data_IF_379581456947
#
_entry.id   IF_379581456947
#
_cell.length_a   1.000
_cell.length_b   1.000
_cell.length_c   1.000
_cell.angle_alpha   90.00
_cell.angle_beta   90.00
_cell.angle_gamma   90.00
#
_symmetry.space_group_name_H-M   'P 1'
#
loop_
_entity.id
_entity.type
_entity.pdbx_description
1 polymer ?
#
# COMPACT_ATOMS: atom_id res chain seq x y z
N UNK A 1 -17.19 -10.44 21.59
CA UNK A 1 -16.00 -10.13 23.29
C UNK A 1 -14.86 -9.27 22.32
N UNK A 2 -14.71 -7.80 23.36
CA UNK A 2 -13.72 -7.28 23.05
C UNK A 2 -13.45 -6.49 24.17
N UNK A 3 -11.77 -6.16 23.71
CA UNK A 3 -10.25 -6.33 25.07
C UNK A 3 -10.46 -5.00 25.89
N UNK A 4 -11.93 -4.22 25.57
CA UNK A 4 -11.48 -2.60 26.03
C UNK A 4 -11.34 -2.43 27.43
N UNK A 5 -10.85 -1.75 28.04
CA UNK A 5 -10.79 -1.24 29.34
C UNK A 5 -11.02 0.40 29.57
N UNK A 6 -11.20 0.66 30.90
CA UNK A 6 -11.85 1.41 31.66
C UNK A 6 -10.51 2.57 31.62
N UNK A 7 -10.30 3.85 31.05
CA UNK A 7 -9.26 4.77 31.90
C UNK A 7 -8.07 4.29 30.79
N UNK A 8 -7.99 3.64 29.90
CA UNK A 8 -6.97 3.41 28.45
C UNK A 8 -6.68 4.92 27.70
N UNK A 9 -7.84 5.41 27.84
CA UNK A 9 -7.32 7.24 27.12
C UNK A 9 -8.69 7.75 27.59
N UNK A 10 -8.61 9.03 27.20
CA UNK A 10 -9.81 9.87 26.97
C UNK A 10 -10.68 10.13 25.90
N UNK A 11 -10.22 9.80 24.70
CA UNK A 11 -11.23 9.44 23.30
C UNK A 11 -11.53 7.99 22.95
N UNK A 12 -11.03 7.17 24.43
CA UNK A 12 -11.50 5.78 24.11
C UNK A 12 -12.57 5.78 25.03
N UNK A 13 -12.25 6.32 26.41
CA UNK A 13 -13.87 6.26 27.21
C UNK A 13 -14.84 7.57 26.81
N UNK A 14 -14.72 8.57 25.58
CA UNK A 14 -15.49 9.30 25.52
C UNK A 14 -16.52 8.17 24.69
N UNK A 15 -16.24 7.26 23.71
CA UNK A 15 -16.29 6.58 22.71
C UNK A 15 -17.22 5.15 23.65
N UNK A 16 -16.74 4.49 24.49
CA UNK A 16 -16.93 3.74 25.68
C UNK A 16 -18.31 4.37 26.09
N UNK A 17 -18.28 5.54 26.68
CA UNK A 17 -19.28 6.20 27.12
C UNK A 17 -20.68 6.49 26.20
N UNK A 18 -20.48 7.19 24.86
CA UNK A 18 -20.78 6.98 23.11
C UNK A 18 -22.10 5.45 23.23
N UNK A 19 -21.34 4.24 23.03
CA UNK A 19 -21.95 2.99 23.29
C UNK A 19 -22.52 2.49 24.19
N UNK A 20 -22.38 3.29 25.83
CA UNK A 20 -23.17 2.32 26.48
C UNK A 20 -22.90 1.29 27.33
N UNK A 21 -21.45 0.67 27.01
CA UNK A 21 -20.27 0.00 27.19
C UNK A 21 -19.79 -0.32 28.30
N UNK A 22 -20.44 -1.38 29.26
CA UNK A 22 -20.29 -1.78 30.64
C UNK A 22 -19.67 -3.45 30.67
N UNK A 23 -18.72 -3.34 31.64
CA UNK A 23 -18.14 -4.85 32.52
C UNK A 23 -19.21 -5.70 32.82
N UNK A 24 -20.55 -5.82 33.08
CA UNK A 24 -21.44 -6.62 33.73
C UNK A 24 -22.22 -6.96 32.70
N UNK A 25 -21.93 -7.78 32.23
CA UNK A 25 -22.80 -8.75 30.85
C UNK A 25 -22.48 -7.84 29.34
N UNK A 26 -24.00 -8.10 28.90
CA UNK A 26 -23.86 -8.46 27.32
C UNK A 26 -24.08 -6.75 27.15
N UNK A 27 -24.13 -6.19 26.32
CA UNK A 27 -24.50 -5.27 25.31
C UNK A 27 -24.77 -4.88 23.78
N UNK A 28 -25.45 -4.15 23.87
CA UNK A 28 -25.46 -4.04 22.07
C UNK A 28 -25.03 -2.92 21.28
N UNK A 29 -24.22 -3.06 20.27
CA UNK A 29 -24.12 -2.05 19.73
C UNK A 29 -24.74 -1.60 18.41
N UNK A 30 -24.43 -0.42 18.10
CA UNK A 30 -25.38 0.62 17.30
C UNK A 30 -25.85 -0.28 16.05
N UNK A 31 -25.47 -1.21 15.44
CA UNK A 31 -25.72 -2.31 14.82
C UNK A 31 -26.29 -3.29 14.94
N UNK A 32 -26.57 -3.29 16.53
CA UNK A 32 -27.65 -4.49 17.31
C UNK A 32 -26.60 -5.81 17.42
N UNK A 33 -25.89 -5.47 17.09
CA UNK A 33 -24.66 -7.02 17.68
C UNK A 33 -24.56 -6.82 18.96
N UNK A 34 -24.91 -8.11 19.46
CA UNK A 34 -24.37 -8.49 21.55
C UNK A 34 -22.61 -9.06 21.27
N UNK A 35 -21.93 -8.06 22.44
CA UNK A 35 -21.18 -7.58 22.46
C UNK A 35 -20.63 -8.05 24.23
N UNK A 36 -19.65 -8.05 24.68
CA UNK A 36 -19.42 -8.61 25.83
C UNK A 36 -17.77 -7.86 26.20
N UNK A 37 -17.33 -7.29 27.55
CA UNK A 37 -16.17 -6.25 27.75
C UNK A 37 -15.78 -7.35 29.23
N UNK A 38 -14.66 -8.10 29.36
CA UNK A 38 -14.46 -8.89 30.46
C UNK A 38 -13.61 -8.17 31.11
N UNK A 39 -12.88 -7.32 30.79
CA UNK A 39 -11.62 -7.16 31.46
C UNK A 39 -12.58 -5.56 31.36
N UNK A 40 -13.46 -5.20 31.71
CA UNK A 40 -13.84 -3.58 31.14
C UNK A 40 -13.06 -2.84 32.80
N UNK A 41 -13.23 -3.48 33.87
CA UNK A 41 -12.84 -2.82 35.28
C UNK A 41 -10.86 -2.82 35.44
N UNK A 42 -10.47 -3.41 34.80
CA UNK A 42 -8.76 -4.03 34.59
C UNK A 42 -7.96 -2.60 34.47
N UNK A 43 -7.19 -2.37 34.90
CA UNK A 43 -6.06 -1.43 34.84
C UNK A 43 -4.96 -2.26 34.22
N UNK A 44 -3.82 -1.73 34.06
CA UNK A 44 -2.50 -2.04 33.23
C UNK A 44 -2.45 -3.08 34.26
N UNK A 45 -1.92 -3.46 35.14
CA UNK A 45 -1.41 -3.91 36.51
C UNK A 45 -1.94 -5.34 36.65
N UNK A 46 -2.96 -5.02 36.73
CA UNK A 46 -4.18 -6.31 36.74
C UNK A 46 -4.07 -7.21 35.53
N UNK A 47 -4.25 -6.64 34.44
CA UNK A 47 -3.85 -7.56 32.81
C UNK A 47 -2.44 -8.01 33.17
N UNK A 48 -1.44 -7.98 33.80
CA UNK A 48 0.08 -8.37 33.78
C UNK A 48 -0.25 -9.69 35.26
N UNK A 49 -0.86 -9.27 35.90
CA UNK A 49 -1.52 -10.04 37.11
C UNK A 49 -1.66 -11.20 36.68
N UNK A 50 -2.80 -11.22 35.73
CA UNK A 50 -3.84 -12.61 35.28
C UNK A 50 -2.49 -13.39 34.60
N UNK A 51 -1.67 -12.61 33.64
CA UNK A 51 -0.75 -13.04 32.49
C UNK A 51 0.39 -13.73 33.57
N UNK A 52 1.00 -13.38 34.65
CA UNK A 52 1.71 -13.42 35.47
C UNK A 52 1.69 -15.10 36.07
N UNK A 53 0.24 -15.17 36.68
CA UNK A 53 -0.19 -16.28 37.55
C UNK A 53 -0.48 -17.19 36.86
N UNK A 54 -1.10 -17.23 35.28
CA UNK A 54 -1.06 -18.22 34.33
C UNK A 54 0.20 -18.82 33.89
N UNK A 55 1.07 -17.49 33.80
CA UNK A 55 2.68 -18.21 33.32
C UNK A 55 3.30 -18.67 34.70
N UNK A 56 3.22 -18.42 35.48
CA UNK A 56 3.06 -19.31 37.15
C UNK A 56 2.74 -20.38 37.29
N UNK A 57 1.55 -21.17 36.69
CA UNK A 57 0.92 -22.33 36.88
C UNK A 57 -0.77 -21.89 38.03
N UNK A 58 -0.34 -21.00 38.69
CA UNK A 58 -1.41 -20.10 39.85
C UNK A 58 -2.39 -20.43 38.91
N UNK A 59 -2.93 -19.89 38.06
CA UNK A 59 -4.35 -19.67 36.90
C UNK A 59 -4.21 -20.83 36.23
N UNK A 60 -5.18 -21.59 36.12
CA UNK A 60 -5.41 -22.63 34.48
C UNK A 60 -5.70 -21.85 33.67
N UNK A 61 -5.68 -21.14 32.34
CA UNK A 61 -5.80 -20.93 31.34
C UNK A 61 -5.24 -21.23 30.09
N UNK A 62 -5.44 -20.75 29.12
CA UNK A 62 -5.27 -21.50 27.71
C UNK A 62 -3.65 -21.64 27.03
N UNK A 63 -2.73 -21.01 27.98
CA UNK A 63 -1.70 -20.84 27.93
C UNK A 63 -0.84 -19.98 28.73
N UNK A 64 0.84 -20.21 28.70
CA UNK A 64 0.94 -19.98 29.69
C UNK A 64 1.64 -18.44 29.80
N UNK A 65 1.75 -17.63 28.28
CA UNK A 65 2.24 -16.23 28.09
C UNK A 65 3.43 -15.96 28.05
N UNK A 66 4.50 -16.72 28.47
CA UNK A 66 5.62 -16.34 28.34
C UNK A 66 6.24 -16.20 27.56
N UNK A 67 6.21 -16.13 26.56
CA UNK A 67 5.89 -15.53 25.45
C UNK A 67 6.16 -14.07 24.88
N UNK A 68 4.65 -13.45 25.64
CA UNK A 68 4.16 -12.23 25.66
C UNK A 68 4.46 -11.36 26.85
N UNK A 69 5.11 -12.05 27.89
CA UNK A 69 5.96 -11.41 28.67
C UNK A 69 7.24 -11.14 28.29
N UNK A 70 7.80 -11.90 27.88
CA UNK A 70 9.15 -11.92 27.36
C UNK A 70 9.38 -10.64 26.20
N UNK A 71 8.55 -10.67 25.44
CA UNK A 71 8.37 -9.84 23.90
C UNK A 71 8.18 -8.13 24.79
N UNK A 72 7.03 -7.91 25.76
CA UNK A 72 7.18 -6.41 26.61
C UNK A 72 8.17 -5.97 27.63
N UNK A 73 8.77 -7.42 27.78
CA UNK A 73 9.97 -6.98 28.66
C UNK A 73 10.97 -6.60 27.71
N UNK A 74 11.40 -7.08 26.53
CA UNK A 74 12.63 -7.04 25.53
C UNK A 74 11.90 -5.54 24.74
N UNK A 75 10.63 -4.92 24.66
CA UNK A 75 10.48 -3.95 23.86
C UNK A 75 10.57 -2.84 24.91
N UNK A 76 10.33 -3.13 26.16
CA UNK A 76 10.00 -2.12 27.04
C UNK A 76 11.67 -1.67 27.79
N UNK A 77 12.46 -2.55 27.38
CA UNK A 77 14.00 -2.62 27.75
C UNK A 77 14.01 -2.68 29.29
N UNK A 78 13.20 -3.75 29.07
CA UNK A 78 13.26 -4.32 31.18
C UNK A 78 11.92 -4.10 31.91
N UNK A 79 10.81 -3.96 31.17
CA UNK A 79 9.48 -4.20 31.45
C UNK A 79 9.28 -5.02 33.03
N UNK A 80 8.99 -4.96 34.44
CA UNK A 80 9.09 -5.64 35.26
C UNK A 80 8.19 -6.27 35.81
N UNK A 81 7.52 -7.52 35.06
CA UNK A 81 6.63 -7.96 35.24
C UNK A 81 6.14 -8.59 36.45
N UNK A 82 6.13 -8.23 37.78
CA UNK A 82 6.54 -8.50 39.34
C UNK A 82 5.52 -9.95 39.22
N UNK A 83 6.33 -10.98 39.46
CA UNK A 83 5.31 -12.27 40.13
C UNK A 83 5.69 -11.73 41.59
N UNK A 84 4.71 -11.96 42.25
CA UNK A 84 4.39 -11.97 43.62
C UNK A 84 5.29 -11.69 44.35
N UNK A 85 5.80 -10.36 45.07
CA UNK A 85 6.52 -10.36 46.33
C UNK A 85 7.10 -9.14 45.93
N UNK A 86 6.51 -7.96 46.38
CA UNK A 86 6.89 -6.68 47.62
C UNK A 86 8.29 -6.17 46.74
N UNK A 87 8.46 -6.19 45.59
CA UNK A 87 9.93 -5.75 45.21
C UNK A 87 9.61 -5.08 43.69
N UNK A 88 10.32 -3.27 44.49
CA UNK A 88 9.95 -2.57 43.86
C UNK A 88 8.98 -2.14 42.39
N UNK A 89 8.32 -0.89 42.71
CA UNK A 89 7.99 -0.48 41.13
C UNK A 89 8.73 0.55 40.50
N UNK A 90 9.78 0.15 39.96
CA UNK A 90 10.72 0.99 39.53
C UNK A 90 11.35 0.04 38.12
N UNK A 91 10.39 0.28 37.20
CA UNK A 91 10.07 -0.38 35.51
C UNK A 91 9.34 0.74 34.75
N UNK A 92 9.46 0.98 33.87
CA UNK A 92 8.56 1.89 32.61
C UNK A 92 7.27 0.89 32.67
N UNK A 93 6.71 1.78 32.59
CA UNK A 93 5.08 0.29 32.16
C UNK A 93 4.89 0.31 30.92
N UNK A 94 4.37 -1.12 31.39
CA UNK A 94 4.09 -2.24 30.62
C UNK A 94 3.65 -1.78 29.08
N UNK A 95 3.31 -0.91 28.59
CA UNK A 95 2.79 -0.30 27.63
C UNK A 95 3.78 0.21 26.31
N UNK A 96 4.96 -0.42 26.35
CA UNK A 96 6.04 -0.27 25.40
C UNK A 96 5.60 -0.77 23.86
N UNK A 97 5.78 -0.05 22.70
CA UNK A 97 5.53 -0.31 21.80
C UNK A 97 6.40 -0.88 21.09
N UNK A 98 5.90 -1.57 19.62
CA UNK A 98 7.52 -2.49 19.16
C UNK A 98 8.00 -1.94 17.74
N UNK A 99 7.73 -0.52 17.67
CA UNK A 99 7.88 -0.34 16.28
C UNK A 99 6.47 -0.48 15.24
N UNK A 100 6.96 0.16 13.82
CA UNK A 100 6.33 -0.24 12.84
C UNK A 100 6.87 0.01 11.46
N UNK A 101 7.15 -1.14 10.36
CA UNK A 101 8.40 -1.12 9.49
C UNK A 101 7.51 -0.24 8.13
N UNK A 102 6.09 -0.15 8.01
CA UNK A 102 5.79 0.43 7.32
C UNK A 102 5.56 2.30 7.50
N UNK A 103 5.18 2.34 8.73
CA UNK A 103 4.73 3.19 9.25
C UNK A 103 5.55 4.23 9.38
N UNK A 104 5.37 5.59 8.31
CA UNK A 104 6.27 6.71 8.86
C UNK A 104 6.14 7.83 9.49
N UNK A 105 5.10 7.80 10.43
CA UNK A 105 4.58 8.45 11.42
C UNK A 105 5.21 8.71 12.62
N UNK A 106 6.21 7.57 13.23
CA UNK A 106 7.26 7.83 14.06
C UNK A 106 8.33 8.39 13.64
N UNK A 107 8.39 9.40 12.83
CA UNK A 107 9.38 10.47 12.39
C UNK A 107 10.64 9.89 11.83
N UNK A 108 11.76 11.05 11.79
CA UNK A 108 13.20 10.21 11.69
C UNK A 108 13.55 8.89 12.01
N UNK A 109 13.35 8.22 13.43
CA UNK A 109 13.56 6.61 13.84
C UNK A 109 12.65 6.32 14.51
N UNK A 110 12.64 5.01 14.24
CA UNK A 110 11.51 3.87 15.23
C UNK A 110 12.64 3.49 16.19
N UNK A 111 12.71 4.51 17.35
CA UNK A 111 13.45 3.94 18.32
C UNK A 111 12.93 2.96 19.43
N UNK A 112 11.31 2.07 19.29
CA UNK A 112 10.78 1.41 19.38
C UNK A 112 11.60 0.22 18.83
N UNK A 113 11.68 0.26 17.91
CA UNK A 113 11.85 -1.02 17.37
C UNK A 113 13.36 -1.03 17.34
N UNK A 114 13.86 0.04 17.35
CA UNK A 114 15.67 -0.07 17.58
C UNK A 114 15.94 -0.59 18.73
N UNK A 115 14.67 -0.05 20.09
CA UNK A 115 15.31 -0.63 21.26
C UNK A 115 14.92 -2.27 21.40
N UNK A 116 13.79 -2.77 20.54
CA UNK A 116 13.64 -3.83 20.41
C UNK A 116 14.77 -4.91 19.90
N UNK A 117 15.21 -4.66 19.08
CA UNK A 117 16.44 -5.31 17.97
C UNK A 117 17.60 -5.11 19.23
N UNK A 118 17.78 -4.01 19.76
CA UNK A 118 19.19 -3.44 21.13
C UNK A 118 18.88 -4.86 21.93
N UNK A 119 17.55 -5.07 22.66
CA UNK A 119 17.67 -5.57 23.80
C UNK A 119 17.55 -7.26 23.52
N UNK A 120 17.41 -7.61 22.30
CA UNK A 120 17.69 -9.41 21.68
C UNK A 120 17.68 -9.44 20.66
N UNK A 121 18.92 -8.91 19.60
CA UNK A 121 19.68 -9.06 18.29
C UNK A 121 19.70 -10.06 17.84
N UNK A 122 19.58 -11.42 19.01
CA UNK A 122 19.54 -12.91 18.50
C UNK A 122 18.45 -12.95 17.36
N UNK A 123 17.08 -12.54 18.47
CA UNK A 123 15.77 -12.77 17.82
C UNK A 123 15.24 -11.90 16.78
N UNK A 124 14.92 -10.41 17.39
CA UNK A 124 14.75 -9.61 16.59
C UNK A 124 15.87 -9.38 15.64
N UNK A 125 16.63 -9.52 15.59
CA UNK A 125 18.05 -8.73 14.25
C UNK A 125 17.43 -9.61 13.03
N UNK A 126 16.38 -9.91 12.76
CA UNK A 126 15.90 -9.76 11.31
C UNK A 126 15.02 -8.65 11.27
N UNK A 127 14.18 -8.34 12.08
CA UNK A 127 13.73 -6.61 11.75
C UNK A 127 14.53 -5.86 10.87
N UNK A 128 15.89 -5.63 11.33
CA UNK A 128 16.77 -4.23 10.87
C UNK A 128 16.60 -4.15 9.04
N UNK A 129 16.25 -5.14 8.02
CA UNK A 129 16.07 -4.72 7.16
C UNK A 129 14.53 -4.25 6.66
N UNK A 130 13.84 -4.23 7.65
CA UNK A 130 12.08 -3.81 7.95
C UNK A 130 12.22 -2.06 8.11
N UNK A 131 13.03 -1.76 9.11
CA UNK A 131 13.54 -0.81 9.98
C UNK A 131 14.35 -0.05 8.84
N UNK A 132 15.10 -0.46 8.07
CA UNK A 132 15.97 0.01 6.88
C UNK A 132 14.82 0.82 5.93
N UNK A 133 14.16 -0.15 5.26
CA UNK A 133 13.34 0.50 4.48
C UNK A 133 12.25 1.35 5.25
N UNK A 134 11.59 1.09 5.88
CA UNK A 134 11.02 2.59 6.97
C UNK A 134 12.11 3.70 7.08
N UNK A 135 13.07 3.32 7.31
CA UNK A 135 13.68 4.79 7.07
C UNK A 135 14.05 5.42 6.36
N UNK A 136 14.38 4.54 5.44
CA UNK A 136 14.45 5.29 3.84
C UNK A 136 13.02 5.88 3.05
N UNK A 137 12.15 5.26 3.22
CA UNK A 137 11.06 5.99 2.97
C UNK A 137 10.66 7.03 3.91
N UNK A 138 10.88 7.39 4.72
CA UNK A 138 10.91 8.53 5.84
C UNK A 138 12.06 9.54 5.18
N UNK A 139 13.07 9.30 4.90
CA UNK A 139 13.87 10.30 4.42
C UNK A 139 13.88 11.00 3.05
N UNK A 140 13.03 10.08 2.30
CA UNK A 140 12.82 10.43 0.62
C UNK A 140 11.46 11.19 1.15
N UNK A 141 10.71 11.55 1.94
CA UNK A 141 9.23 11.65 1.70
C UNK A 141 8.96 12.99 1.50
N UNK A 142 10.23 14.02 1.18
CA UNK A 142 10.20 15.45 0.60
C UNK A 142 11.38 15.70 -0.65
N UNK A 143 11.85 14.35 -0.78
CA UNK A 143 12.95 14.55 -1.68
C UNK A 143 12.09 14.35 -3.43
N UNK A 144 11.81 15.72 -3.48
CA UNK A 144 11.21 16.16 -5.20
C UNK A 144 11.90 15.38 -6.01
N UNK A 145 13.03 15.11 -6.41
CA UNK A 145 13.83 14.69 -7.27
C UNK A 145 13.38 12.76 -7.78
N UNK A 146 13.00 12.54 -6.65
CA UNK A 146 12.28 10.86 -6.61
C UNK A 146 10.45 10.90 -6.91
N UNK A 147 10.37 11.95 -7.62
CA UNK A 147 9.13 12.25 -7.49
C UNK A 147 8.15 12.06 -9.23
N UNK A 148 7.31 12.08 -9.50
CA UNK A 148 6.63 12.28 -11.17
C UNK A 148 5.98 13.40 -10.91
N UNK A 149 6.24 14.09 -12.08
CA UNK A 149 5.88 15.63 -11.95
C UNK A 149 4.26 16.10 -12.80
N UNK A 150 3.93 15.23 -13.21
CA UNK A 150 2.51 14.83 -13.85
C UNK A 150 1.61 14.60 -13.04
N UNK A 151 0.40 15.22 -12.91
CA UNK A 151 -0.83 15.07 -11.56
C UNK A 151 -1.47 14.15 -12.46
N UNK A 152 -2.85 12.78 -11.52
CA UNK A 152 -3.68 12.47 -11.52
C UNK A 152 -4.93 12.50 -11.86
N UNK A 153 -5.08 13.88 -11.92
CA UNK A 153 -6.95 15.06 -12.06
C UNK A 153 -6.77 15.69 -13.30
N UNK A 154 -7.70 15.58 -14.14
CA UNK A 154 -7.75 16.42 -15.53
C UNK A 154 -9.02 17.45 -14.53
N UNK A 155 -8.82 18.90 -14.65
CA UNK A 155 -9.60 19.99 -14.42
C UNK A 155 -10.60 19.83 -14.70
N UNK A 156 -11.59 20.50 -14.68
CA UNK A 156 -12.71 21.03 -15.43
C UNK A 156 -12.79 21.68 -16.53
N UNK A 157 -11.45 22.32 -16.57
CA UNK A 157 -10.80 23.89 -17.54
C UNK A 157 -9.73 22.97 -18.43
N UNK A 158 -9.86 21.69 -18.84
CA UNK A 158 -9.31 20.85 -19.79
C UNK A 158 -7.88 20.88 -19.26
N UNK A 159 -7.18 20.82 -18.21
CA UNK A 159 -5.81 21.02 -17.87
C UNK A 159 -5.27 19.93 -16.97
N UNK A 160 -4.14 19.33 -16.99
CA UNK A 160 -3.75 18.75 -15.88
C UNK A 160 -2.52 19.26 -15.60
N UNK A 161 -2.39 19.61 -13.77
CA UNK A 161 -1.16 20.04 -13.05
C UNK A 161 -0.33 19.13 -13.29
N UNK A 162 1.03 20.12 -13.42
CA UNK A 162 2.27 19.75 -13.65
C UNK A 162 3.14 19.65 -12.31
N UNK A 163 3.49 18.98 -11.04
CA UNK A 163 4.35 19.32 -10.33
C UNK A 163 4.59 17.91 -9.62
N UNK A 164 5.55 18.23 -8.37
CA UNK A 164 5.39 16.67 -8.10
C UNK A 164 4.29 16.40 -7.25
N UNK A 165 3.76 15.04 -7.53
CA UNK A 165 3.03 14.32 -6.83
C UNK A 165 3.41 12.52 -6.41
N UNK A 166 3.10 11.86 -7.50
CA UNK A 166 3.72 10.88 -6.86
C UNK A 166 5.29 10.28 -6.50
N UNK A 167 5.21 8.93 -6.35
CA UNK A 167 7.09 8.85 -6.52
C UNK A 167 7.01 8.50 -8.26
N UNK A 168 7.82 8.35 -8.47
CA UNK A 168 8.94 8.38 -10.18
C UNK A 168 8.70 6.53 -10.23
N UNK A 169 8.79 6.31 -11.41
CA UNK A 169 8.46 4.74 -11.56
C UNK A 169 9.71 4.22 -11.34
N UNK A 170 10.99 4.84 -11.54
CA UNK A 170 11.98 4.25 -10.92
C UNK A 170 12.66 4.26 -9.67
N UNK A 171 11.85 5.63 -8.59
CA UNK A 171 11.48 5.11 -7.38
C UNK A 171 10.53 4.09 -6.48
N UNK A 172 9.40 4.29 -7.59
CA UNK A 172 8.55 2.86 -7.47
C UNK A 172 8.93 1.46 -7.36
N UNK A 173 9.89 1.27 -8.47
CA UNK A 173 11.08 0.08 -9.01
C UNK A 173 12.13 -0.26 -7.50
N UNK A 174 12.92 0.81 -7.51
CA UNK A 174 13.13 0.90 -5.92
C UNK A 174 12.74 0.39 -4.76
N UNK A 175 11.88 0.59 -4.55
CA UNK A 175 10.93 0.71 -3.60
C UNK A 175 10.13 -1.11 -3.55
N UNK A 176 9.81 -1.56 -4.54
CA UNK A 176 9.44 -3.05 -4.57
C UNK A 176 10.87 -3.86 -4.18
N UNK A 177 12.28 -3.20 -5.14
CA UNK A 177 13.04 -4.56 -5.03
C UNK A 177 13.58 -4.05 -3.30
N UNK A 178 13.54 -3.03 -2.66
CA UNK A 178 14.08 -3.18 -1.24
C UNK A 178 12.68 -3.67 -0.13
N UNK A 179 11.23 -3.47 -0.90
CA UNK A 179 10.38 -4.82 0.02
C UNK A 179 10.78 -5.97 -0.17
N UNK A 180 10.78 -6.47 -1.38
CA UNK A 180 11.43 -8.19 -1.54
C UNK A 180 12.76 -8.26 -0.78
N UNK A 181 13.66 -7.56 -0.90
CA UNK A 181 14.95 -7.71 0.14
C UNK A 181 14.17 -7.71 1.43
N UNK A 182 13.78 -6.71 1.73
CA UNK A 182 13.50 -6.73 3.26
C UNK A 182 12.52 -7.95 3.58
N UNK A 183 11.87 -8.55 2.86
CA UNK A 183 10.79 -9.86 3.10
C UNK A 183 11.68 -10.67 3.39
N UNK A 184 12.81 -11.03 1.79
CA UNK A 184 14.30 -11.94 2.01
C UNK A 184 14.65 -12.11 3.40
N UNK A 185 15.18 -10.84 3.46
CA UNK A 185 16.01 -11.05 4.80
C UNK A 185 15.49 -11.33 6.03
N UNK A 186 14.39 -10.66 6.35
CA UNK A 186 13.53 -10.73 7.64
C UNK A 186 13.16 -12.16 7.97
N UNK A 187 12.45 -12.67 6.52
CA UNK A 187 11.58 -13.68 6.82
C UNK A 187 10.29 -13.55 6.44
N UNK A 188 9.44 -12.29 7.39
CA UNK A 188 8.70 -11.81 6.92
C UNK A 188 7.83 -11.43 5.97
N UNK A 189 6.89 -12.32 5.48
CA UNK A 189 5.91 -12.26 4.08
C UNK A 189 4.77 -10.88 4.09
N UNK A 190 5.68 -10.17 3.25
CA UNK A 190 4.84 -8.48 2.72
C UNK A 190 4.30 -9.00 1.65
N UNK A 191 4.43 -9.38 0.22
CA UNK A 191 3.58 -8.84 -0.90
C UNK A 191 3.22 -10.42 -1.21
N UNK A 192 2.06 -10.84 -1.09
CA UNK A 192 1.52 -12.07 -1.97
C UNK A 192 1.62 -12.24 -3.26
N UNK A 193 1.36 -13.09 -3.92
CA UNK A 193 1.16 -13.33 -5.48
C UNK A 193 -0.26 -12.14 -5.98
N UNK A 194 -1.08 -12.16 -5.06
CA UNK A 194 -2.34 -11.18 -5.84
C UNK A 194 -1.98 -9.91 -5.45
N UNK A 195 -1.06 -9.11 -4.04
CA UNK A 195 -0.70 -8.06 -3.98
C UNK A 195 0.13 -7.84 -5.01
N UNK A 196 1.80 -8.44 -5.64
CA UNK A 196 2.26 -8.43 -6.65
C UNK A 196 1.38 -8.04 -8.04
N UNK A 197 0.50 -8.97 -8.19
CA UNK A 197 -0.06 -8.62 -9.71
C UNK A 197 -1.10 -7.45 -9.56
N UNK A 198 -1.48 -6.78 -8.01
CA UNK A 198 -2.19 -5.85 -8.25
C UNK A 198 -0.95 -4.25 -8.19
N UNK A 199 -0.25 -4.61 -7.75
CA UNK A 199 0.85 -3.67 -7.76
C UNK A 199 0.90 -3.15 -9.17
N UNK A 200 1.64 -4.34 -10.10
CA UNK A 200 1.33 -4.44 -11.61
C UNK A 200 0.64 -4.01 -12.62
N UNK A 201 -0.59 -4.28 -12.54
CA UNK A 201 -1.90 -3.77 -12.70
C UNK A 201 -2.20 -2.14 -12.62
N UNK A 202 -1.62 -1.81 -11.20
CA UNK A 202 -1.67 -0.71 -10.79
C UNK A 202 -0.49 0.22 -11.82
N UNK A 203 0.31 -0.58 -11.95
CA UNK A 203 1.96 0.32 -12.59
C UNK A 203 1.14 0.51 -13.97
N UNK A 204 0.87 -0.67 -14.69
CA UNK A 204 0.10 -0.99 -15.77
C UNK A 204 -1.37 0.26 -16.37
N UNK A 205 -2.29 0.33 -15.40
CA UNK A 205 -3.22 1.44 -15.55
C UNK A 205 -2.85 2.75 -15.64
N UNK A 206 -1.90 3.28 -15.11
CA UNK A 206 -1.74 4.64 -14.50
C UNK A 206 -0.27 4.62 -16.10
N UNK A 207 0.09 3.81 -16.72
CA UNK A 207 1.22 3.94 -17.80
C UNK A 207 2.53 4.32 -17.08
N UNK A 208 2.45 3.74 -15.22
CA UNK A 208 3.87 4.27 -15.26
C UNK A 208 5.04 3.20 -15.85
N UNK A 209 4.66 2.03 -15.97
CA UNK A 209 5.62 1.16 -16.32
C UNK A 209 5.13 0.37 -17.50
N UNK A 210 5.41 -0.56 -18.61
CA UNK A 210 5.36 -1.32 -19.18
C UNK A 210 4.76 -2.53 -18.07
N UNK A 211 3.66 -2.88 -19.40
CA UNK A 211 3.50 -4.13 -18.73
C UNK A 211 4.08 -5.57 -18.60
N UNK A 212 3.82 -6.13 -17.37
CA UNK A 212 4.01 -7.19 -16.38
C UNK A 212 5.94 -6.28 -15.71
N UNK A 213 5.72 -5.04 -15.98
CA UNK A 213 7.00 -4.67 -15.42
C UNK A 213 7.57 -4.87 -13.93
N UNK A 214 6.79 -4.65 -13.00
CA UNK A 214 6.66 -5.18 -11.59
C UNK A 214 6.90 -6.41 -11.42
N UNK A 215 6.30 -7.42 -12.44
CA UNK A 215 6.58 -9.18 -12.02
C UNK A 215 8.06 -9.48 -12.96
N UNK A 216 8.23 -8.72 -13.86
CA UNK A 216 9.88 -8.96 -14.32
C UNK A 216 10.59 -8.55 -12.90
N UNK A 217 10.31 -7.30 -12.14
CA UNK A 217 10.93 -6.72 -11.21
C UNK A 217 11.33 -7.58 -10.05
N UNK A 218 10.09 -8.01 -9.64
CA UNK A 218 10.51 -9.43 -8.80
C UNK A 218 11.21 -10.88 -9.05
N UNK A 219 10.86 -11.14 -10.23
CA UNK A 219 11.81 -12.58 -10.91
C UNK A 219 13.28 -11.86 -10.95
N UNK A 220 13.45 -10.63 -11.12
CA UNK A 220 15.19 -10.24 -11.50
C UNK A 220 15.67 -10.25 -9.72
N UNK A 221 14.85 -9.76 -9.02
CA UNK A 221 15.12 -9.58 -7.46
C UNK A 221 15.33 -11.22 -6.72
N UNK A 222 14.28 -12.35 -7.18
CA UNK A 222 14.15 -13.01 -6.96
C UNK A 222 14.78 -14.62 -7.03
N UNK A 223 15.24 -14.67 -8.39
CA UNK A 223 15.33 -15.42 -9.16
C UNK A 223 16.87 -15.22 -9.96
N UNK A 224 17.59 -13.78 -10.11
CA UNK A 224 18.17 -13.92 -10.57
C UNK A 224 19.07 -12.93 -10.00
N UNK A 225 19.26 -13.22 -8.62
CA UNK A 225 19.87 -12.04 -7.56
C UNK A 225 19.94 -11.13 -7.30
N UNK A 226 19.25 -9.97 -8.08
CA UNK A 226 19.12 -8.35 -8.08
C UNK A 226 18.73 -7.57 -7.04
N UNK A 227 18.82 -8.47 -5.79
CA UNK A 227 18.08 -7.79 -4.40
C UNK A 227 19.21 -6.76 -4.40
N UNK A 228 18.87 -5.86 -3.79
CA UNK A 228 19.67 -4.65 -2.96
C UNK A 228 18.64 -4.19 -1.65
N UNK A 229 19.22 -3.76 -0.50
CA UNK A 229 18.86 -3.05 0.58
C UNK A 229 19.12 -1.73 0.02
N UNK A 230 17.61 -1.19 0.67
CA UNK A 230 17.41 0.21 0.76
C UNK A 230 18.66 1.10 1.73
N UNK A 231 18.86 2.24 0.41
CA UNK A 231 20.29 2.77 0.85
C UNK A 231 20.33 4.05 2.32
N UNK A 232 21.38 4.15 3.13
CA UNK A 232 21.42 5.19 3.44
C UNK A 232 21.51 6.76 3.35
N UNK A 233 20.05 7.38 3.05
CA UNK A 233 20.29 8.54 2.58
C UNK A 233 19.90 9.37 3.80
N UNK A 234 20.67 10.72 3.34
CA UNK A 234 20.20 11.83 4.07
C UNK A 234 18.58 12.13 4.66
N UNK A 235 18.03 12.52 5.62
CA UNK A 235 16.53 12.96 5.89
C UNK A 235 16.37 14.68 4.83
N UNK A 236 15.79 14.33 3.98
CA UNK A 236 14.65 15.46 3.17
C UNK A 236 14.00 16.16 4.17
N UNK A 237 14.05 17.28 4.81
CA UNK A 237 12.98 18.03 5.20
C UNK A 237 12.12 18.59 4.59
N UNK A 238 10.88 18.66 5.29
CA UNK A 238 9.57 19.30 4.72
C UNK A 238 9.89 20.72 3.89
N UNK A 239 9.49 20.51 2.50
CA UNK A 239 9.64 21.87 1.72
C UNK A 239 7.81 21.54 1.17
N UNK A 240 7.84 23.27 0.23
CA UNK A 240 6.46 23.01 -0.38
C UNK A 240 6.87 21.94 -1.85
N UNK A 241 5.68 21.28 -1.90
CA UNK A 241 5.77 20.73 -3.26
C UNK A 241 6.26 21.45 -4.62
N UNK A 242 7.60 21.48 -5.74
CA UNK A 242 7.40 22.17 -6.68
C UNK A 242 6.25 22.21 -7.41
N UNK A 243 5.52 23.11 -8.01
CA UNK A 243 5.01 22.84 -9.30
C UNK A 243 5.13 24.06 -10.52
N UNK A 244 5.34 23.29 -11.52
CA UNK A 244 5.69 23.39 -12.84
C UNK A 244 5.03 24.22 -13.84
N UNK A 245 3.74 23.75 -14.01
CA UNK A 245 2.82 24.19 -14.81
C UNK A 245 1.80 23.98 -14.73
N UNK A 246 0.79 24.04 -16.24
CA UNK A 246 -0.31 23.30 -16.36
C UNK A 246 -0.50 22.80 -17.66
N UNK A 247 -0.62 21.54 -18.22
CA UNK A 247 -0.69 20.78 -19.13
C UNK A 247 -2.01 21.06 -19.99
N UNK A 248 -2.22 21.17 -21.37
CA UNK A 248 -3.29 21.83 -21.86
C UNK A 248 -3.77 20.01 -22.38
N UNK A 249 -4.91 19.33 -21.99
CA UNK A 249 -5.32 17.92 -22.66
C UNK A 249 -6.27 18.48 -23.26
N UNK A 250 -7.51 19.13 -23.46
CA UNK A 250 -8.86 19.08 -23.73
C UNK A 250 -10.14 18.19 -23.30
N UNK A 251 -11.08 18.22 -24.11
CA UNK A 251 -11.99 17.39 -24.41
C UNK A 251 -12.27 15.97 -24.96
N UNK A 252 -11.32 15.74 -25.95
CA UNK A 252 -11.39 14.81 -27.16
C UNK A 252 -11.41 13.73 -26.49
N UNK A 253 -10.22 13.49 -25.51
CA UNK A 253 -9.58 11.77 -24.43
C UNK A 253 -10.48 11.01 -23.95
N UNK A 254 -11.70 11.89 -23.90
CA UNK A 254 -12.34 11.60 -22.78
C UNK A 254 -13.92 11.04 -23.75
N UNK A 255 -14.10 11.05 -24.80
CA UNK A 255 -15.32 11.26 -25.90
C UNK A 255 -14.64 9.80 -26.40
N UNK A 256 -15.86 8.95 -26.96
CA UNK A 256 -15.50 7.67 -27.61
C UNK A 256 -15.27 7.39 -29.33
N UNK A 257 -15.35 8.68 -29.75
CA UNK A 257 -15.44 9.28 -31.16
C UNK A 257 -14.70 10.01 -31.64
N UNK A 258 -14.04 9.65 -32.57
CA UNK A 258 -12.85 11.14 -32.65
C UNK A 258 -11.41 10.47 -33.29
N UNK A 259 -10.58 11.62 -33.36
CA UNK A 259 -9.14 10.80 -34.00
C UNK A 259 -8.31 11.06 -32.50
N UNK A 260 -8.58 11.53 -31.81
CA UNK A 260 -7.75 11.63 -30.51
C UNK A 260 -8.54 10.77 -29.14
N UNK A 261 -9.52 10.13 -30.08
CA UNK A 261 -10.54 9.15 -29.02
C UNK A 261 -9.65 8.05 -28.38
N UNK A 262 -9.81 7.97 -26.95
CA UNK A 262 -8.84 6.85 -26.43
C UNK A 262 -9.69 5.49 -25.85
N UNK A 263 -8.78 4.20 -26.04
CA UNK A 263 -9.82 3.15 -26.13
C UNK A 263 -10.69 2.99 -24.75
N UNK A 264 -9.67 3.35 -23.44
CA UNK A 264 -10.03 3.07 -22.03
C UNK A 264 -10.07 1.87 -21.77
N UNK A 265 -11.00 1.24 -20.69
CA UNK A 265 -11.14 -0.10 -20.97
C UNK A 265 -11.50 -0.99 -22.12
N UNK A 266 -11.93 -0.30 -23.21
CA UNK A 266 -12.73 -1.20 -24.46
C UNK A 266 -12.03 -2.26 -24.79
N UNK A 267 -12.24 -3.55 -24.98
CA UNK A 267 -12.16 -4.56 -25.39
C UNK A 267 -12.25 -5.17 -26.95
N UNK A 268 -11.96 -4.78 -27.81
CA UNK A 268 -12.50 -5.44 -29.26
C UNK A 268 -12.43 -7.03 -29.45
N UNK A 269 -11.00 -7.35 -28.57
CA UNK A 269 -11.09 -8.99 -28.93
C UNK A 269 -12.31 -9.50 -27.88
N UNK A 270 -12.35 -8.95 -26.76
CA UNK A 270 -13.14 -9.85 -26.08
C UNK A 270 -14.97 -9.39 -26.51
N UNK A 271 -15.03 -8.59 -26.78
CA UNK A 271 -16.44 -8.03 -27.70
C UNK A 271 -16.68 -8.81 -28.89
N UNK A 272 -15.93 -9.15 -29.71
CA UNK A 272 -15.89 -10.26 -30.42
C UNK A 272 -16.02 -11.55 -30.30
N UNK A 273 -16.00 -12.08 -28.64
CA UNK A 273 -16.20 -13.16 -28.41
C UNK A 273 -17.41 -13.25 -27.04
N UNK A 274 -17.73 -12.23 -27.05
CA UNK A 274 -18.12 -11.92 -25.55
C UNK A 274 -19.43 -13.35 -25.07
N UNK A 275 -20.10 -13.92 -26.25
CA UNK A 275 -21.07 -14.74 -26.73
C UNK A 275 -20.52 -16.50 -26.35
N UNK A 276 -19.16 -16.19 -26.46
CA UNK A 276 -18.82 -18.17 -26.56
C UNK A 276 -17.82 -17.87 -25.09
N UNK A 277 -17.17 -16.67 -24.42
CA UNK A 277 -16.93 -16.44 -23.23
C UNK A 277 -17.40 -16.24 -21.57
N UNK A 278 -18.78 -16.06 -22.35
CA UNK A 278 -19.56 -15.66 -21.16
C UNK A 278 -19.86 -14.58 -20.56
N UNK A 279 -18.72 -13.51 -21.19
CA UNK A 279 -18.85 -12.26 -20.47
C UNK A 279 -19.40 -10.90 -21.22
N UNK A 280 -20.17 -10.02 -20.24
CA UNK A 280 -21.21 -9.55 -20.56
C UNK A 280 -20.17 -7.91 -21.07
N UNK A 281 -21.32 -6.93 -21.73
CA UNK A 281 -20.86 -5.58 -22.07
C UNK A 281 -21.76 -5.26 -21.22
N UNK A 282 -20.91 -3.90 -21.47
CA UNK A 282 -21.71 -2.64 -20.05
C UNK A 282 -21.55 -1.60 -20.81
N UNK A 283 -22.53 -0.23 -21.49
CA UNK A 283 -22.15 0.69 -22.02
C UNK A 283 -22.04 1.66 -20.72
N UNK A 284 -21.26 3.20 -20.59
CA UNK A 284 -20.94 3.06 -19.27
C UNK A 284 -21.28 5.24 -20.09
N UNK A 285 -21.89 6.04 -19.46
CA UNK A 285 -22.07 7.16 -19.26
C UNK A 285 -21.99 8.32 -20.53
N UNK A 286 -21.06 8.25 -20.85
CA UNK A 286 -20.07 8.86 -21.77
C UNK A 286 -20.43 8.04 -23.02
N UNK A 287 -20.83 6.74 -23.70
CA UNK A 287 -21.44 6.37 -24.34
C UNK A 287 -20.15 4.80 -24.49
N UNK A 288 -18.90 4.73 -23.90
CA UNK A 288 -17.96 3.72 -23.86
C UNK A 288 -18.30 2.55 -23.51
N UNK A 289 -18.63 1.28 -24.69
CA UNK A 289 -18.69 0.32 -24.59
C UNK A 289 -17.67 -0.73 -24.22
N UNK A 290 -17.80 -1.34 -22.77
CA UNK A 290 -16.25 -1.82 -22.18
C UNK A 290 -16.77 -2.95 -21.86
N UNK A 291 -16.06 -3.99 -21.58
CA UNK A 291 -16.48 -5.59 -20.59
C UNK A 291 -16.89 -5.60 -19.45
N UNK A 292 -17.52 -6.07 -19.21
CA UNK A 292 -18.19 -6.11 -17.76
C UNK A 292 -17.53 -7.08 -17.05
N UNK A 293 -16.33 -6.60 -16.33
CA UNK A 293 -15.60 -7.07 -15.29
C UNK A 293 -15.66 -6.80 -13.67
N UNK A 294 -16.57 -6.09 -13.44
CA UNK A 294 -17.15 -6.14 -12.27
C UNK A 294 -17.75 -7.18 -11.54
N UNK A 295 -17.10 -7.71 -10.39
CA UNK A 295 -17.51 -9.02 -9.27
C UNK A 295 -17.31 -8.10 -8.01
N UNK A 296 -18.02 -8.33 -6.76
CA UNK A 296 -18.27 -8.51 -5.77
C UNK A 296 -18.28 -6.58 -5.40
N UNK A 297 -17.64 -6.71 -4.02
CA UNK A 297 -18.11 -4.77 -3.75
C UNK A 297 -17.03 -3.57 -3.32
N UNK A 298 -15.91 -5.17 -4.23
CA UNK A 298 -14.33 -4.03 -4.30
C UNK A 298 -13.55 -4.87 -5.15
N UNK A 299 -12.54 -3.93 -5.70
CA UNK A 299 -11.15 -4.59 -6.43
C UNK A 299 -10.99 -6.01 -5.80
N UNK A 300 -11.09 -6.89 -6.49
CA UNK A 300 -10.30 -8.30 -5.93
C UNK A 300 -9.03 -8.81 -7.55
N UNK A 301 -8.33 -9.56 -6.41
CA UNK A 301 -7.61 -10.46 -7.44
C UNK A 301 -7.09 -11.82 -7.16
N UNK A 302 -7.82 -12.60 -8.00
CA UNK A 302 -7.88 -13.99 -7.46
C UNK A 302 -6.37 -14.46 -6.97
N UNK A 303 -6.51 -15.28 -6.10
CA UNK A 303 -4.72 -15.82 -5.06
C UNK A 303 -4.24 -16.71 -6.09
N UNK A 304 -5.22 -18.14 -6.32
CA UNK A 304 -4.65 -18.93 -7.45
C UNK A 304 -4.39 -18.73 -8.80
N UNK A 305 -5.37 -17.73 -9.35
CA UNK A 305 -4.87 -17.19 -10.42
C UNK A 305 -3.50 -16.09 -10.54
N UNK A 306 -3.61 -15.39 -9.58
CA UNK A 306 -2.21 -14.94 -9.57
C UNK A 306 -1.07 -15.90 -9.25
N UNK A 307 -0.70 -17.04 -8.46
CA UNK A 307 0.03 -17.79 -8.38
C UNK A 307 0.25 -18.68 -9.53
N UNK A 308 -0.65 -19.27 -10.10
CA UNK A 308 -0.74 -19.90 -11.16
C UNK A 308 -0.06 -18.99 -12.56
N UNK A 309 -0.27 -17.73 -12.65
CA UNK A 309 0.07 -16.94 -13.70
C UNK A 309 1.93 -16.65 -13.52
N UNK A 310 1.72 -16.79 -12.09
CA UNK A 310 3.62 -16.22 -11.83
C UNK A 310 4.14 -18.05 -12.32
N UNK A 311 3.66 -18.77 -11.96
CA UNK A 311 4.58 -20.16 -12.33
C UNK A 311 4.08 -20.33 -13.24
N UNK A 312 3.22 -20.52 -14.59
CA UNK A 312 3.22 -20.51 -15.61
C UNK A 312 3.37 -19.69 -16.74
N UNK A 313 2.92 -18.75 -16.89
CA UNK A 313 2.87 -17.67 -17.63
C UNK A 313 3.39 -16.68 -17.76
N UNK A 314 4.27 -15.80 -16.44
CA UNK A 314 4.77 -14.56 -16.10
C UNK A 314 5.67 -14.15 -17.52
N UNK A 315 7.00 -15.64 -17.72
CA UNK A 315 7.72 -15.23 -18.59
C UNK A 315 7.80 -15.01 -19.95
N UNK A 316 6.35 -15.81 -20.10
CA UNK A 316 5.83 -15.46 -21.51
C UNK A 316 5.13 -14.08 -22.10
N UNK A 317 4.38 -13.30 -21.28
CA UNK A 317 3.90 -12.22 -20.91
C UNK A 317 4.88 -10.90 -20.82
N UNK A 318 5.58 -11.37 -19.87
CA UNK A 318 7.03 -10.28 -20.03
C UNK A 318 8.01 -10.30 -21.32
N UNK A 319 8.55 -11.37 -22.54
CA UNK A 319 8.97 -11.57 -23.01
C UNK A 319 8.07 -11.25 -24.12
N UNK A 320 6.55 -11.34 -24.31
CA UNK A 320 5.70 -10.43 -25.66
C UNK A 320 5.29 -9.24 -25.12
N UNK A 321 5.41 -8.50 -23.81
CA UNK A 321 4.72 -7.16 -23.61
C UNK A 321 5.66 -6.20 -22.72
N UNK A 322 6.19 -6.84 -22.37
CA UNK A 322 7.18 -5.76 -21.21
C UNK A 322 8.40 -4.83 -22.02
N UNK A 323 8.17 -4.01 -22.84
CA UNK A 323 9.00 -3.65 -23.55
C UNK A 323 8.44 -1.77 -23.57
N UNK A 324 8.99 -1.14 -23.64
CA UNK A 324 9.46 0.55 -23.64
C UNK A 324 8.35 0.72 -24.86
N UNK A 325 8.57 0.15 -26.10
CA UNK A 325 7.97 0.41 -27.28
C UNK A 325 6.95 -0.07 -27.50
N UNK A 326 6.35 -0.73 -26.44
CA UNK A 326 4.75 -0.96 -26.21
C UNK A 326 3.46 -0.30 -26.58
N UNK A 327 3.06 -0.10 -27.58
CA UNK A 327 2.36 0.72 -28.19
C UNK A 327 1.07 1.28 -27.08
N UNK A 328 0.79 0.77 -26.42
CA UNK A 328 -0.60 0.69 -24.74
C UNK A 328 0.25 -0.04 -23.71
N UNK A 329 0.57 0.71 -22.94
CA UNK A 329 0.92 0.32 -21.25
C UNK A 329 -0.07 -0.09 -20.55
N UNK A 330 -1.15 0.45 -20.71
CA UNK A 330 -2.87 -0.11 -19.64
C UNK A 330 -2.83 -1.46 -20.61
N UNK A 331 -2.27 -2.27 -21.27
CA UNK A 331 -3.08 -3.55 -21.81
C UNK A 331 -2.70 -4.64 -20.47
N UNK A 332 -1.42 -4.37 -19.71
CA UNK A 332 -1.28 -5.22 -19.14
C UNK A 332 -2.63 -5.35 -17.94
N UNK A 333 -3.28 -4.48 -17.23
CA UNK A 333 -4.60 -4.00 -16.95
C UNK A 333 -5.18 -5.06 -17.33
N UNK A 334 -5.71 -4.75 -18.93
CA UNK A 334 -6.74 -5.22 -19.57
C UNK A 334 -6.24 -7.12 -19.58
N UNK A 335 -5.33 -7.38 -19.32
CA UNK A 335 -4.88 -8.85 -19.66
C UNK A 335 -4.87 -9.61 -18.63
N UNK A 336 -5.01 -8.85 -17.03
CA UNK A 336 -5.33 -9.57 -16.01
C UNK A 336 -6.95 -9.52 -15.90
N UNK A 337 -7.66 -8.65 -16.52
CA UNK A 337 -9.26 -9.09 -16.58
C UNK A 337 -9.70 -10.13 -17.53
N UNK A 338 -8.58 -10.46 -18.61
CA UNK A 338 -9.22 -11.21 -19.63
C UNK A 338 -9.08 -12.70 -19.44
N UNK A 339 -8.00 -12.66 -18.26
CA UNK A 339 -7.26 -13.76 -17.52
C UNK A 339 -8.10 -14.36 -16.44
N UNK A 340 -9.20 -13.27 -16.40
CA UNK A 340 -10.29 -13.62 -14.92
C UNK A 340 -9.21 -13.31 -13.58
N UNK A 341 -8.15 -12.93 -13.67
CA UNK A 341 -6.78 -12.91 -12.11
C UNK A 341 -7.78 -11.71 -11.16
N UNK A 342 -7.94 -10.13 -12.03
CA UNK A 342 -8.26 -9.12 -12.09
C UNK A 342 -9.52 -8.76 -12.01
N UNK A 343 -10.57 -8.56 -11.05
CA UNK A 343 -11.94 -7.95 -10.80
C UNK A 343 -12.25 -6.52 -10.43
N UNK A 344 -13.29 -6.15 -10.76
CA UNK A 344 -13.95 -4.48 -10.06
C UNK A 344 -14.94 -4.19 -9.10
N UNK A 345 -14.47 -3.71 -8.16
CA UNK A 345 -15.72 -3.47 -7.27
C UNK A 345 -16.99 -2.68 -8.08
N UNK A 346 -18.50 -3.15 -7.90
CA UNK A 346 -19.55 -2.72 -8.66
C UNK A 346 -19.90 -1.11 -8.92
N UNK A 347 -19.54 -0.79 -9.37
CA UNK A 347 -19.75 0.34 -10.20
C UNK A 347 -18.17 1.29 -10.40
N UNK A 348 -17.13 0.48 -10.36
CA UNK A 348 -15.78 1.32 -10.25
C UNK A 348 -15.37 1.12 -12.52
N UNK A 349 -16.04 0.36 -13.08
CA UNK A 349 -15.94 0.62 -14.26
C UNK A 349 -15.75 1.93 -14.96
N UNK A 350 -16.46 3.01 -14.58
CA UNK A 350 -16.37 4.07 -15.16
C UNK A 350 -15.14 5.18 -14.45
N UNK A 351 -14.85 4.52 -13.65
CA UNK A 351 -13.82 5.31 -12.99
C UNK A 351 -12.08 5.01 -13.65
N UNK A 352 -12.12 3.19 -13.93
CA UNK A 352 -11.28 2.99 -14.03
C UNK A 352 -11.05 3.09 -15.66
N UNK A 353 -11.98 2.88 -16.45
CA UNK A 353 -11.99 3.59 -17.83
C UNK A 353 -11.00 4.78 -18.07
N UNK A 354 -11.85 5.69 -17.13
CA UNK A 354 -10.96 7.18 -17.11
C UNK A 354 -9.96 7.33 -16.78
N UNK A 355 -9.47 6.78 -15.50
CA UNK A 355 -8.05 6.23 -15.64
C UNK A 355 -7.09 5.20 -16.98
N UNK A 356 -7.46 4.57 -17.39
CA UNK A 356 -7.23 3.84 -18.60
C UNK A 356 -6.93 5.20 -19.74
N UNK A 357 -7.85 5.84 -20.01
CA UNK A 357 -8.17 7.01 -21.23
C UNK A 357 -7.31 7.97 -20.96
N UNK A 358 -7.17 8.59 -19.45
CA UNK A 358 -6.03 9.16 -18.97
C UNK A 358 -4.62 8.71 -19.56
N UNK A 359 -4.35 7.91 -19.12
CA UNK A 359 -3.20 7.10 -19.46
C UNK A 359 -2.38 6.47 -20.73
N UNK A 360 -3.08 6.35 -21.45
CA UNK A 360 -3.71 6.40 -23.04
C UNK A 360 -3.12 7.67 -23.62
N UNK A 361 -3.82 9.12 -23.61
CA UNK A 361 -3.40 10.24 -23.58
C UNK A 361 -2.50 10.46 -23.00
N UNK A 362 -1.73 10.53 -22.03
CA UNK A 362 -0.54 10.73 -21.30
C UNK A 362 0.35 10.33 -22.62
N UNK A 363 0.41 8.46 -22.74
CA UNK A 363 1.48 8.31 -23.45
C UNK A 363 1.14 8.39 -24.89
N UNK A 364 0.15 8.84 -25.63
CA UNK A 364 0.49 9.40 -27.08
C UNK A 364 1.40 11.20 -27.00
N UNK A 365 1.47 11.59 -25.84
CA UNK A 365 1.22 12.98 -25.48
C UNK A 365 3.32 12.79 -25.06
N UNK A 366 3.87 11.51 -24.91
CA UNK A 366 5.07 11.23 -23.98
C UNK A 366 5.06 11.78 -23.18
N UNK A 367 4.48 11.49 -21.79
CA UNK A 367 4.13 12.06 -20.26
C UNK A 367 4.11 10.50 -19.88
N UNK A 368 4.39 9.56 -20.42
CA UNK A 368 4.29 8.00 -19.61
C UNK A 368 5.65 7.67 -19.19
N UNK A 369 5.63 6.77 -18.02
CA UNK A 369 6.89 6.15 -17.77
C UNK A 369 7.50 7.50 -16.91
N UNK A 370 8.92 7.12 -16.98
CA UNK A 370 10.33 8.22 -16.38
C UNK A 370 9.97 9.46 -16.99
N UNK A 371 9.90 10.54 -16.70
CA UNK A 371 10.17 12.07 -17.40
C UNK A 371 10.62 12.77 -16.09
N UNK A 372 11.75 13.59 -16.98
CA UNK A 372 12.26 14.31 -15.82
C UNK A 372 11.20 15.82 -16.09
N UNK A 373 11.56 16.93 -15.31
CA UNK A 373 10.51 17.61 -14.47
C UNK A 373 10.62 19.08 -15.79
N UNK A 374 12.38 19.19 -16.51
CA UNK A 374 12.01 19.75 -17.51
C UNK A 374 11.51 19.55 -18.91
N UNK A 375 11.38 17.79 -19.19
CA UNK A 375 10.42 17.29 -19.93
C UNK A 375 9.12 17.84 -19.87
N UNK A 376 8.58 17.61 -18.51
CA UNK A 376 7.19 18.21 -18.62
C UNK A 376 6.78 19.36 -18.27
N UNK A 377 8.16 19.97 -18.06
CA UNK A 377 8.04 21.53 -17.89
C UNK A 377 7.76 22.42 -19.34
N UNK A 378 8.46 21.13 -20.48
CA UNK A 378 8.24 21.67 -21.91
C UNK A 378 7.44 21.65 -22.54
N UNK A 379 6.23 20.76 -22.04
CA UNK A 379 4.65 20.50 -22.42
C UNK A 379 4.35 20.98 -21.58
N UNK A 380 4.08 22.19 -20.61
CA UNK A 380 3.44 23.30 -19.88
C UNK A 380 3.09 24.50 -21.11
N UNK A 381 1.63 24.55 -21.06
CA UNK A 381 1.41 25.70 -21.74
C UNK A 381 1.21 27.08 -21.14
N UNK A 382 0.54 26.59 -19.75
CA UNK A 382 1.07 27.85 -18.41
C UNK A 382 2.45 27.33 -17.43
N UNK A 383 3.15 28.01 -17.48
CA UNK A 383 4.28 27.65 -16.23
C UNK A 383 4.02 28.88 -15.37
N UNK A 384 4.28 27.87 -14.22
CA UNK A 384 4.01 29.36 -12.78
C UNK A 384 5.92 29.52 -12.69
N UNK A 385 5.52 30.38 -12.43
CA UNK A 385 7.17 31.45 -11.65
C UNK A 385 7.88 30.70 -11.20
N UNK A 386 9.03 30.17 -11.23
CA UNK A 386 10.06 29.50 -11.08
C UNK A 386 10.03 29.42 -9.63
N UNK A 387 9.58 28.39 -8.53
CA UNK A 387 10.70 27.70 -7.48
C UNK A 387 11.39 27.06 -7.71
N UNK A 388 12.52 27.72 -8.65
CA UNK A 388 13.79 27.31 -9.70
C UNK A 388 15.23 27.30 -8.66
N UNK A 389 14.93 27.31 -6.97
CA UNK A 389 15.83 27.25 -6.05
C UNK A 389 15.30 26.15 -5.09
N UNK A 390 14.83 25.17 -5.60
CA UNK A 390 14.38 24.43 -4.62
C UNK A 390 15.08 23.02 -5.47
N UNK A 391 15.69 22.91 -6.03
CA UNK A 391 16.58 21.67 -7.01
C UNK A 391 18.00 22.16 -6.79
#
# INVERSE_FOLDING_TARGET
MTGVRQGESAARDQRIAERKEHGDGIWASEEGELRLSPIFSFDTDSVWEVLGYANAGILNSFSDFAQVIEFYTDAGGGCVVVTSGAAQRSGPPCGARSGCWACCRSGKSDRSAEQLVASNESKYGRLKPLNRLRTWLVNIQYDWSMRHFIGRTISHDGFIEAGADSFSPETLRKLLIYTLTAERLSGVPIISPAQLILVDAKWSASAIAPPFFAIKTYFDVMDRGMWEEAPVVPFAPPSPAPKLGRIPVGEDWYQVTGFHSMNGMRDAMMELHHESCGVTRKTLKNGALVIDYEDGPRLDVDMDGAADFLTFLADDYIRDYCHHEYSDWTEGFRIYQRLGILSLGAGHSRKMDEILRRSQWLQSQELHGQRTPEEVKAKCSVRYENQALLF
#
